data_IF_905598801648
#
_entry.id   IF_905598801648
#
_cell.length_a   1.000
_cell.length_b   1.000
_cell.length_c   1.000
_cell.angle_alpha   90.00
_cell.angle_beta   90.00
_cell.angle_gamma   90.00
#
_symmetry.space_group_name_H-M   'P 1'
#
loop_
_entity.id
_entity.type
_entity.pdbx_description
1 polymer ?
#
# COMPACT_ATOMS: atom_id res chain seq x y z
N UNK A 1 35.75 -15.31 1.00
CA UNK A 1 34.67 -14.75 0.23
C UNK A 1 33.80 -15.77 -0.03
N UNK A 2 32.95 -15.77 0.46
CA UNK A 2 31.50 -16.75 0.48
C UNK A 2 30.45 -16.19 -0.49
N UNK A 3 30.56 -16.72 -1.56
CA UNK A 3 29.09 -16.37 -2.67
C UNK A 3 28.09 -16.81 -2.55
N UNK A 4 27.29 -16.19 -1.32
CA UNK A 4 25.66 -16.24 -1.24
C UNK A 4 24.78 -16.47 -1.83
N UNK A 5 24.62 -18.00 -2.11
CA UNK A 5 24.02 -17.97 -3.38
C UNK A 5 22.82 -17.49 -3.36
N UNK A 6 22.20 -17.31 -4.27
CA UNK A 6 21.11 -16.77 -4.54
C UNK A 6 19.89 -17.36 -5.14
N UNK A 7 19.17 -17.87 -4.25
CA UNK A 7 18.39 -19.24 -4.72
C UNK A 7 17.36 -18.71 -5.67
N UNK A 8 17.91 -18.84 -7.22
CA UNK A 8 16.89 -18.72 -8.34
C UNK A 8 15.96 -19.53 -7.95
N UNK A 9 14.73 -19.24 -7.58
CA UNK A 9 13.54 -19.94 -7.11
C UNK A 9 13.21 -20.23 -8.66
N UNK A 10 13.28 -21.52 -9.22
CA UNK A 10 12.86 -22.24 -9.75
C UNK A 10 11.35 -22.68 -9.77
N UNK A 11 10.61 -21.97 -10.35
CA UNK A 11 9.33 -22.30 -10.63
C UNK A 11 8.34 -22.98 -10.74
N UNK A 12 8.32 -23.94 -9.92
CA UNK A 12 7.95 -25.53 -10.39
C UNK A 12 6.41 -25.41 -9.10
N UNK A 13 6.12 -24.21 -7.91
CA UNK A 13 5.54 -24.76 -7.17
C UNK A 13 4.51 -23.49 -7.04
N UNK A 14 3.33 -23.67 -7.39
CA UNK A 14 2.29 -22.40 -7.61
C UNK A 14 2.17 -22.03 -5.89
N UNK A 15 2.07 -23.06 -5.06
CA UNK A 15 1.69 -22.49 -4.07
C UNK A 15 2.91 -21.16 -2.88
N UNK A 16 4.05 -21.33 -4.26
CA UNK A 16 5.02 -20.30 -3.59
C UNK A 16 5.17 -19.05 -4.44
N UNK A 17 4.01 -18.35 -5.60
CA UNK A 17 3.72 -17.85 -6.07
C UNK A 17 3.22 -16.43 -5.16
N UNK A 18 4.15 -15.45 -5.51
CA UNK A 18 3.93 -13.93 -4.57
C UNK A 18 2.40 -13.14 -5.61
N UNK A 19 1.58 -13.26 -4.94
CA UNK A 19 0.56 -12.41 -4.95
C UNK A 19 0.22 -10.90 -4.13
N UNK A 20 -0.22 -9.55 -4.34
CA UNK A 20 -1.10 -8.69 -4.18
C UNK A 20 -2.09 -9.30 -2.97
N UNK A 21 -2.29 -9.07 -2.00
CA UNK A 21 -3.02 -9.71 -1.02
C UNK A 21 -4.37 -8.02 -1.01
N UNK A 22 -3.34 -7.16 -0.92
CA UNK A 22 -4.12 -5.83 -0.86
C UNK A 22 -3.86 -4.45 -1.26
N UNK A 23 -4.17 -3.35 -1.64
CA UNK A 23 -3.55 -2.10 -1.80
C UNK A 23 -4.03 -1.23 -0.95
N UNK A 24 -3.66 -0.45 -0.11
CA UNK A 24 -3.91 0.58 0.73
C UNK A 24 -3.75 2.02 0.55
N UNK A 25 -4.47 2.78 0.31
CA UNK A 25 -4.34 4.45 -0.29
C UNK A 25 -4.56 4.93 0.94
N UNK A 26 -4.12 5.98 1.82
CA UNK A 26 -3.94 6.95 2.64
C UNK A 26 -3.61 8.19 3.09
N UNK A 27 -4.70 8.93 3.59
CA UNK A 27 -4.46 10.35 3.24
C UNK A 27 -4.37 11.16 4.63
N UNK A 28 -3.18 11.54 5.15
CA UNK A 28 -3.35 12.47 6.35
C UNK A 28 -4.12 13.63 6.19
N UNK A 29 -4.99 13.95 7.05
CA UNK A 29 -5.42 15.57 6.31
C UNK A 29 -5.67 16.01 7.76
N UNK A 30 -5.18 15.85 9.14
CA UNK A 30 -4.83 16.44 10.33
C UNK A 30 -6.46 16.84 11.17
N UNK A 31 -5.78 17.97 11.96
CA UNK A 31 -7.83 17.91 12.26
C UNK A 31 -8.73 18.81 11.88
N UNK A 32 -8.75 19.22 10.56
CA UNK A 32 -9.94 19.94 10.29
C UNK A 32 -10.52 18.93 9.06
N UNK A 33 -12.14 18.93 9.81
CA UNK A 33 -12.76 18.03 9.28
C UNK A 33 -13.23 18.24 8.00
N UNK A 34 -12.65 19.72 7.37
CA UNK A 34 -12.89 20.30 5.93
C UNK A 34 -12.06 19.44 5.23
N UNK A 35 -10.64 19.35 5.35
CA UNK A 35 -10.04 18.46 4.96
C UNK A 35 -9.83 16.83 4.47
N UNK A 36 -10.92 16.71 5.78
CA UNK A 36 -10.73 15.14 6.08
C UNK A 36 -12.19 14.91 5.09
N UNK A 37 -12.92 15.38 4.53
CA UNK A 37 -14.30 15.29 3.76
C UNK A 37 -13.57 15.31 2.53
N UNK A 38 -12.67 16.55 2.16
CA UNK A 38 -11.68 16.28 0.63
C UNK A 38 -10.95 15.28 0.45
N UNK A 39 -10.37 14.68 1.73
CA UNK A 39 -9.57 13.57 1.19
C UNK A 39 -10.22 12.50 0.81
N UNK A 40 -11.50 12.26 1.64
CA UNK A 40 -12.40 11.36 1.34
C UNK A 40 -13.56 11.10 0.10
N UNK A 41 -13.55 12.31 -0.83
CA UNK A 41 -13.70 12.41 -1.63
C UNK A 41 -12.77 11.98 -2.58
N UNK A 42 -11.20 12.53 -2.44
CA UNK A 42 -10.13 12.50 -3.31
C UNK A 42 -9.74 10.93 -3.61
N UNK A 43 -10.32 10.00 -2.76
CA UNK A 43 -9.85 8.55 -2.50
C UNK A 43 -11.09 7.82 -2.99
N UNK A 44 -12.48 8.08 -3.07
CA UNK A 44 -13.73 8.18 -3.80
C UNK A 44 -13.66 7.98 -4.85
N UNK A 45 -13.05 8.74 -5.48
CA UNK A 45 -12.66 8.91 -6.98
C UNK A 45 -11.55 8.31 -7.67
N UNK A 46 -10.39 8.17 -6.99
CA UNK A 46 -9.16 7.61 -7.74
C UNK A 46 -9.84 5.76 -7.39
N UNK A 47 -10.45 5.36 -6.44
CA UNK A 47 -10.33 3.79 -6.47
C UNK A 47 -11.95 3.51 -7.00
N UNK A 48 -12.49 4.51 -7.06
CA UNK A 48 -13.87 3.94 -7.30
C UNK A 48 -14.78 3.02 -6.28
N UNK A 49 -14.03 3.79 -4.79
CA UNK A 49 -14.77 2.48 -3.95
C UNK A 49 -14.66 3.71 -2.40
N UNK A 50 -16.10 3.16 -1.76
CA UNK A 50 -16.22 4.36 -0.78
C UNK A 50 -14.82 4.36 0.38
N UNK A 51 -14.60 5.32 0.34
CA UNK A 51 -13.48 5.73 1.87
C UNK A 51 -13.95 5.96 2.75
N UNK A 52 -13.03 5.16 3.63
CA UNK A 52 -13.28 5.23 5.42
C UNK A 52 -12.60 6.36 6.03
N UNK A 53 -13.03 6.93 7.18
CA UNK A 53 -12.49 7.68 8.04
C UNK A 53 -11.67 6.94 9.08
N UNK A 54 -10.76 7.86 8.89
CA UNK A 54 -9.53 7.23 10.04
C UNK A 54 -9.60 8.21 11.63
N UNK A 55 -9.74 7.70 12.78
CA UNK A 55 -9.93 8.48 13.86
C UNK A 55 -9.45 8.48 14.55
N UNK A 56 -8.72 9.30 15.81
CA UNK A 56 -7.71 9.60 16.66
C UNK A 56 -8.00 8.51 17.55
N UNK A 57 -7.40 7.89 18.19
CA UNK A 57 -7.05 6.73 19.40
C UNK A 57 -6.72 7.88 20.35
N UNK A 58 -5.41 8.61 20.36
CA UNK A 58 -4.66 9.62 21.32
C UNK A 58 -4.85 10.86 21.90
N UNK A 59 -5.15 11.73 22.81
CA UNK A 59 -5.43 12.91 22.88
C UNK A 59 -3.56 13.59 22.88
N UNK A 60 -3.89 14.74 21.63
CA UNK A 60 -2.28 15.17 21.53
C UNK A 60 -2.55 16.18 21.25
N UNK A 61 -2.63 17.84 22.64
CA UNK A 61 -2.20 18.59 22.17
C UNK A 61 -1.92 19.47 21.58
N UNK A 62 -0.36 19.72 20.98
CA UNK A 62 0.11 19.74 20.18
C UNK A 62 -0.35 19.91 19.11
N UNK A 63 -1.32 19.10 18.35
CA UNK A 63 -1.98 18.41 17.55
C UNK A 63 -3.82 19.12 17.23
N UNK A 64 -3.78 19.66 18.38
CA UNK A 64 -5.38 19.85 18.68
C UNK A 64 -6.46 18.40 18.54
N UNK A 65 -5.63 17.57 18.92
CA UNK A 65 -6.82 15.69 18.75
C UNK A 65 -7.37 15.52 20.01
N UNK A 66 -8.57 15.50 19.94
CA UNK A 66 -9.30 14.61 20.86
C UNK A 66 -9.36 13.15 20.52
N UNK A 67 -9.70 12.30 21.15
CA UNK A 67 -9.97 10.93 20.54
C UNK A 67 -11.28 10.63 20.06
N UNK A 68 -11.64 10.01 18.99
CA UNK A 68 -12.79 9.65 18.11
C UNK A 68 -12.90 11.09 16.87
N UNK A 69 -12.01 12.18 17.34
CA UNK A 69 -12.02 12.64 16.12
C UNK A 69 -11.90 12.34 14.85
N UNK A 70 -11.95 12.50 13.46
CA UNK A 70 -11.73 11.95 12.18
C UNK A 70 -10.41 12.90 11.69
N UNK A 71 -9.44 12.21 11.43
CA UNK A 71 -8.08 12.70 11.11
C UNK A 71 -7.83 12.90 9.34
N UNK A 72 -8.24 11.67 8.87
CA UNK A 72 -7.51 11.13 7.61
C UNK A 72 -8.69 10.32 6.87
N UNK A 73 -8.68 10.00 6.07
CA UNK A 73 -9.36 8.58 5.04
C UNK A 73 -8.10 7.50 4.68
N UNK A 74 -8.98 6.49 4.43
CA UNK A 74 -8.57 5.39 3.94
C UNK A 74 -9.42 4.25 3.22
N UNK A 75 -8.64 4.18 1.94
CA UNK A 75 -9.37 2.46 1.20
C UNK A 75 -8.37 1.62 1.33
N UNK A 76 -8.95 0.49 1.00
CA UNK A 76 -8.51 -0.88 0.46
C UNK A 76 -8.95 -1.21 -0.09
N UNK A 77 -8.51 -2.38 -1.30
CA UNK A 77 -8.85 -2.57 -2.44
C UNK A 77 -8.01 -3.52 -2.58
N UNK A 78 -8.89 -5.10 -2.55
CA UNK A 78 -7.93 -5.95 -2.66
C UNK A 78 -8.08 -7.18 -4.21
N UNK A 79 -9.33 -6.74 -5.09
CA UNK A 79 -9.93 -7.09 -6.50
C UNK A 79 -9.84 -6.27 -7.50
N UNK A 80 -9.21 -6.58 -8.73
CA UNK A 80 -8.54 -6.08 -9.66
C UNK A 80 -7.45 -5.05 -9.05
N UNK A 81 -6.51 -4.66 -8.66
CA UNK A 81 -5.44 -3.97 -8.13
C UNK A 81 -4.22 -3.91 -8.80
N UNK A 82 -4.29 -4.59 -9.88
CA UNK A 82 -2.87 -4.35 -10.83
C UNK A 82 -3.19 -3.05 -12.04
N UNK A 83 -3.96 -2.48 -12.60
CA UNK A 83 -4.79 -1.67 -13.39
C UNK A 83 -4.21 0.23 -12.24
N UNK A 84 -5.05 -0.58 -11.23
CA UNK A 84 -4.32 1.02 -9.91
C UNK A 84 -3.44 0.76 -9.65
N UNK A 85 -2.43 -0.11 -9.44
CA UNK A 85 -1.21 -0.18 -9.36
C UNK A 85 -0.22 0.40 -10.08
N UNK A 86 -0.59 -0.13 -10.95
CA UNK A 86 0.33 0.53 -12.66
C UNK A 86 0.25 1.67 -12.60
N UNK A 87 -0.90 2.53 -12.60
CA UNK A 87 -1.30 3.98 -12.87
C UNK A 87 -0.85 4.74 -11.38
N UNK A 88 -0.82 4.28 -10.61
CA UNK A 88 -0.26 4.86 -9.07
C UNK A 88 1.14 4.86 -9.05
N UNK A 89 2.00 3.71 -9.85
CA UNK A 89 3.48 3.73 -10.00
C UNK A 89 3.96 4.14 -11.27
N UNK A 90 3.01 4.72 -12.17
CA UNK A 90 3.76 5.80 -13.08
C UNK A 90 3.80 7.08 -12.53
N UNK A 91 2.79 7.04 -11.76
CA UNK A 91 2.68 8.48 -11.02
C UNK A 91 3.65 9.15 -9.83
N UNK A 92 4.68 8.08 -9.80
CA UNK A 92 5.97 7.90 -8.72
C UNK A 92 7.35 7.62 -9.72
N UNK A 93 7.33 7.91 -11.31
CA UNK A 93 7.88 7.25 -11.69
C UNK A 93 8.49 6.18 -11.97
N UNK A 94 7.92 5.15 -11.38
CA UNK A 94 7.75 3.76 -11.46
C UNK A 94 9.18 3.64 -10.55
N UNK A 95 9.84 4.46 -9.98
CA UNK A 95 11.30 4.25 -9.22
C UNK A 95 10.91 4.33 -7.73
N UNK A 96 11.55 3.20 -7.06
CA UNK A 96 11.60 2.66 -5.72
C UNK A 96 12.65 2.51 -5.18
N UNK A 97 12.90 3.29 -4.15
CA UNK A 97 14.13 2.76 -3.02
C UNK A 97 14.38 1.83 -2.53
N UNK A 98 14.99 0.57 -2.41
CA UNK A 98 15.56 -0.51 -1.96
C UNK A 98 14.69 -0.25 -0.50
N UNK A 99 15.18 0.75 0.03
CA UNK A 99 14.77 0.99 1.18
C UNK A 99 12.90 1.40 1.62
N UNK A 100 12.38 1.47 1.04
CA UNK A 100 11.27 1.27 1.14
C UNK A 100 10.08 -0.16 0.61
N UNK A 101 11.45 -1.11 0.67
CA UNK A 101 10.84 -2.65 0.86
C UNK A 101 10.94 -3.57 1.91
N UNK A 102 9.89 -3.73 2.69
CA UNK A 102 10.07 -4.58 3.86
C UNK A 102 9.40 -6.03 3.45
N UNK A 103 9.46 -6.48 4.62
CA UNK A 103 9.10 -8.53 4.64
C UNK A 103 7.35 -7.71 4.47
N UNK A 104 7.22 -8.90 2.92
CA UNK A 104 5.60 -8.87 2.63
C UNK A 104 5.08 -7.76 2.22
N UNK A 105 5.63 -6.88 1.83
CA UNK A 105 5.14 -5.76 0.82
C UNK A 105 6.56 -4.29 0.55
N UNK A 106 5.77 -3.20 0.30
CA UNK A 106 6.43 -1.83 0.20
C UNK A 106 5.48 -1.26 0.25
N UNK A 107 6.09 0.36 0.39
CA UNK A 107 5.20 1.60 0.61
C UNK A 107 5.75 2.83 -0.31
N UNK A 108 5.46 3.95 -0.77
CA UNK A 108 5.16 4.54 -1.33
C UNK A 108 4.86 5.70 -1.47
N UNK A 109 5.14 7.43 -1.08
CA UNK A 109 4.00 8.26 -0.90
C UNK A 109 4.24 8.79 -2.33
N UNK A 110 3.38 9.47 -2.89
CA UNK A 110 2.82 10.16 -3.61
C UNK A 110 2.71 11.74 -3.23
N UNK A 111 3.69 13.01 -4.01
CA UNK A 111 3.10 14.16 -3.05
C UNK A 111 2.11 15.09 -3.79
N UNK A 112 1.44 14.44 -4.80
CA UNK A 112 0.24 15.03 -5.27
C UNK A 112 -0.85 14.38 -6.42
N UNK A 113 -2.05 14.56 -5.71
CA UNK A 113 -2.76 13.62 -6.65
C UNK A 113 -2.75 13.79 -8.23
N UNK A 114 -2.01 14.97 -8.53
CA UNK A 114 -2.02 15.25 -10.33
C UNK A 114 -1.18 14.59 -10.95
N UNK A 115 -0.47 14.07 -9.74
CA UNK A 115 0.70 13.47 -11.12
C UNK A 115 -0.31 11.77 -11.49
N UNK A 116 -1.23 11.48 -10.94
CA UNK A 116 -2.46 10.07 -10.89
C UNK A 116 -2.32 10.40 -12.48
N UNK A 117 -2.52 9.80 -13.27
CA UNK A 117 -2.99 9.70 -14.87
C UNK A 117 -4.22 9.63 -15.09
N UNK A 118 -5.04 10.59 -15.46
CA UNK A 118 -6.91 10.26 -15.48
C UNK A 118 -7.74 10.92 -14.01
N UNK A 119 -7.14 11.37 -13.25
CA UNK A 119 -7.40 12.44 -12.28
C UNK A 119 -7.03 13.79 -12.54
N UNK A 120 -8.15 14.25 -12.96
CA UNK A 120 -8.61 15.95 -13.51
C UNK A 120 -8.34 16.60 -12.02
N UNK A 121 -7.27 18.12 -12.11
CA UNK A 121 -7.92 18.62 -10.87
C UNK A 121 -8.99 19.06 -10.37
N UNK A 122 -9.55 19.30 -9.06
CA UNK A 122 -10.74 19.60 -8.80
C UNK A 122 -10.31 20.98 -7.57
N UNK A 123 -10.39 22.21 -8.14
CA UNK A 123 -10.22 23.08 -7.37
C UNK A 123 -10.60 23.08 -5.96
N UNK A 124 -11.74 22.80 -5.92
CA UNK A 124 -12.27 22.13 -4.50
C UNK A 124 -11.29 21.53 -3.35
N UNK A 125 -10.84 20.68 -3.92
CA UNK A 125 -10.38 19.53 -3.13
C UNK A 125 -8.86 20.37 -2.74
N UNK A 126 -8.09 21.06 -4.02
CA UNK A 126 -7.03 21.47 -3.58
C UNK A 126 -5.92 20.53 -4.20
N UNK A 127 -4.57 21.07 -3.06
CA UNK A 127 -3.24 20.01 -3.96
C UNK A 127 -3.15 19.30 -2.64
N UNK A 128 -3.09 17.84 -2.76
CA UNK A 128 -3.32 17.10 -1.48
C UNK A 128 -2.04 15.71 -1.82
N UNK A 129 -1.01 15.20 -1.38
CA UNK A 129 -0.65 13.73 -0.90
C UNK A 129 -1.00 12.83 -0.79
N UNK A 130 -0.92 11.52 -1.48
CA UNK A 130 -1.13 10.51 -0.60
C UNK A 130 0.16 9.45 -0.57
N UNK A 131 -0.39 8.35 0.45
CA UNK A 131 0.43 7.33 0.45
C UNK A 131 0.13 5.99 -0.07
N UNK A 132 0.43 5.48 -0.46
CA UNK A 132 0.01 3.90 -1.17
C UNK A 132 1.06 2.69 -0.36
N UNK A 133 0.16 1.95 0.28
CA UNK A 133 1.23 0.61 0.94
C UNK A 133 0.37 -0.60 0.26
N UNK A 134 1.57 -0.88 -0.12
CA UNK A 134 0.89 -2.63 -1.18
C UNK A 134 1.27 -3.97 -0.11
N UNK A 135 0.89 -4.61 0.02
CA UNK A 135 0.69 -5.89 0.92
C UNK A 135 0.79 -7.20 -0.10
N UNK A 136 1.97 -7.75 0.03
CA UNK A 136 1.91 -8.86 -0.73
C UNK A 136 2.08 -10.23 0.39
N UNK A 137 1.26 -11.23 -0.14
CA UNK A 137 1.24 -12.96 0.12
C UNK A 137 1.61 -13.92 -0.51
N UNK A 138 1.91 -14.90 -0.32
CA UNK A 138 2.16 -15.93 -0.58
C UNK A 138 0.53 -17.48 -0.28
N UNK A 139 -0.15 -17.45 -0.88
CA UNK A 139 -0.78 -18.80 -0.81
C UNK A 139 -0.46 -19.10 0.56
N UNK A 140 -1.67 -19.92 1.56
CA UNK A 140 -1.27 -20.13 2.80
C UNK A 140 -1.16 -19.64 3.81
N UNK A 141 -1.21 -18.29 3.59
CA UNK A 141 -1.58 -16.56 4.51
C UNK A 141 -2.48 -16.94 5.43
N UNK A 142 -3.56 -17.43 4.73
CA UNK A 142 -4.86 -17.28 5.77
C UNK A 142 -4.73 -17.79 7.39
N UNK A 143 -3.79 -18.95 6.91
CA UNK A 143 -3.55 -19.71 8.22
C UNK A 143 -3.26 -19.27 9.91
N UNK A 144 -2.26 -18.00 9.52
CA UNK A 144 -2.26 -16.84 10.46
C UNK A 144 -4.03 -15.73 10.75
N UNK A 145 -4.55 -15.84 9.84
CA UNK A 145 -6.29 -15.20 10.08
C UNK A 145 -7.19 -16.24 10.22
N UNK A 146 -7.50 -17.21 10.13
CA UNK A 146 -8.50 -17.88 10.49
C UNK A 146 -8.92 -18.14 11.97
N UNK A 147 -9.74 -17.88 12.27
CA UNK A 147 -10.34 -18.74 13.47
C UNK A 147 -10.28 -20.40 14.07
N UNK A 148 -10.39 -20.47 13.53
CA UNK A 148 -10.14 -22.11 13.84
C UNK A 148 -8.64 -22.56 13.02
N UNK A 149 -7.75 -23.26 14.21
CA UNK A 149 -7.11 -23.59 14.67
C UNK A 149 -5.86 -22.70 13.65
N UNK A 150 -5.22 -21.53 14.49
CA UNK A 150 -4.85 -20.66 13.71
C UNK A 150 -3.25 -21.34 13.94
N UNK A 151 -2.06 -20.84 13.00
CA UNK A 151 -1.35 -20.53 13.35
C UNK A 151 0.26 -20.09 12.94
N UNK A 152 1.35 -19.73 13.34
CA UNK A 152 2.44 -18.65 12.85
C UNK A 152 3.22 -19.08 11.32
N UNK A 153 3.22 -18.28 10.45
CA UNK A 153 3.85 -18.60 9.17
C UNK A 153 5.38 -18.58 9.48
N UNK A 154 5.70 -19.93 9.39
CA UNK A 154 7.29 -20.36 9.17
C UNK A 154 8.42 -19.76 8.38
N UNK A 155 8.95 -19.02 8.74
CA UNK A 155 10.34 -18.30 7.82
C UNK A 155 10.38 -18.88 6.33
N UNK A 156 10.49 -20.21 6.46
CA UNK A 156 10.61 -20.73 5.11
C UNK A 156 9.33 -20.04 4.34
N UNK A 157 8.56 -20.32 4.82
CA UNK A 157 6.82 -19.66 3.70
C UNK A 157 6.97 -18.09 4.00
N UNK A 158 7.58 -17.18 4.70
CA UNK A 158 7.57 -16.04 4.49
C UNK A 158 8.23 -14.98 3.41
N UNK A 159 7.91 -13.98 3.34
CA UNK A 159 7.96 -13.36 1.93
C UNK A 159 9.48 -12.52 2.19
N UNK A 160 10.72 -12.71 1.88
CA UNK A 160 11.68 -11.99 2.05
C UNK A 160 11.90 -10.92 1.45
N UNK A 161 12.58 -9.91 1.80
CA UNK A 161 12.66 -8.36 1.03
C UNK A 161 13.14 -8.43 -0.14
N UNK A 162 14.03 -9.37 -0.53
CA UNK A 162 14.38 -9.48 -1.91
C UNK A 162 13.56 -10.06 -2.76
N UNK A 163 12.79 -10.74 -2.56
CA UNK A 163 11.25 -11.46 -2.89
C UNK A 163 10.48 -10.70 -3.44
N UNK A 164 10.75 -9.59 -2.87
CA UNK A 164 9.54 -8.17 -2.93
C UNK A 164 10.27 -7.54 -3.94
N UNK A 165 11.30 -7.58 -4.02
CA UNK A 165 12.14 -6.23 -4.83
C UNK A 165 11.79 -7.49 -6.39
N UNK A 166 12.25 -8.69 -6.06
CA UNK A 166 11.99 -9.39 -7.96
C UNK A 166 10.84 -9.11 -7.99
N UNK A 167 9.31 -9.18 -7.26
CA UNK A 167 8.37 -9.45 -7.99
C UNK A 167 7.68 -7.71 -7.81
N UNK A 168 8.62 -6.51 -7.64
CA UNK A 168 7.92 -5.50 -7.95
C UNK A 168 8.99 -5.14 -9.85
N UNK A 169 9.94 -5.68 -9.47
CA UNK A 169 10.71 -5.59 -10.96
C UNK A 169 9.98 -6.59 -12.13
N UNK A 170 9.70 -7.74 -11.56
CA UNK A 170 9.30 -9.10 -12.98
C UNK A 170 8.21 -9.00 -13.32
N UNK A 171 7.20 -8.19 -12.17
CA UNK A 171 5.32 -8.44 -12.52
C UNK A 171 5.07 -6.57 -12.42
N UNK A 172 5.58 -5.80 -12.04
CA UNK A 172 5.60 -4.39 -11.91
C UNK A 172 6.33 -3.80 -12.82
N UNK A 173 7.42 -3.98 -13.34
CA UNK A 173 8.22 -3.13 -14.28
C UNK A 173 9.01 -2.27 -13.56
N UNK A 174 8.78 -2.08 -11.99
CA UNK A 174 9.48 -0.98 -10.95
C UNK A 174 11.22 -1.16 -10.96
N UNK A 175 11.90 -0.05 -11.18
CA UNK A 175 13.68 -0.06 -11.28
C UNK A 175 13.52 0.46 -9.74
N UNK A 176 14.12 -0.84 -9.32
CA UNK A 176 14.65 -0.44 -7.76
C UNK A 176 16.18 0.03 -7.82
N UNK A 177 16.45 1.27 -6.99
CA UNK A 177 18.01 1.63 -6.91
C UNK A 177 18.26 1.57 -5.46
#
# INVERSE_FOLDING_TARGET
MAETATKTQTKDNPMQEIRIEKITLNIGAGADPKKVEKAIMLLSTISGMKAVEAQAKKRIAAWKLRPGLAIGAKVTIRNNTEELLIRLLKANSSVISKRKFNENGFSFGIEEYINIPEVKYEPKIGIIGLNVSVTLKRPGFRIKKRKLAPRKISSSHRITKEDAIKFAETKLGVKVE
#
